data_IF_132583770192
#
_entry.id   IF_132583770192
#
_cell.length_a   1.000
_cell.length_b   1.000
_cell.length_c   1.000
_cell.angle_alpha   90.00
_cell.angle_beta   90.00
_cell.angle_gamma   90.00
#
_symmetry.space_group_name_H-M   'P 1'
#
loop_
_entity.id
_entity.type
_entity.pdbx_description
1 polymer ?
#
# COMPACT_ATOMS: atom_id res chain seq x y z
N UNK A 1 11.67 -49.20 22.47
CA UNK A 1 10.31 -48.41 21.16
C UNK A 1 11.12 -47.05 20.75
N UNK A 2 11.93 -47.53 19.93
CA UNK A 2 12.41 -46.31 18.76
C UNK A 2 11.47 -45.24 18.24
N UNK A 3 11.07 -44.44 19.08
CA UNK A 3 10.21 -43.39 17.60
C UNK A 3 11.20 -42.99 16.72
N UNK A 4 10.79 -42.78 16.01
CA UNK A 4 11.12 -42.84 14.55
C UNK A 4 10.20 -40.91 14.63
N UNK A 5 11.21 -40.51 14.50
CA UNK A 5 11.02 -39.03 13.86
C UNK A 5 10.85 -39.01 12.78
N UNK A 6 9.85 -39.59 11.80
CA UNK A 6 9.39 -39.36 10.69
C UNK A 6 9.51 -37.54 10.17
N UNK A 7 10.19 -37.48 9.22
CA UNK A 7 10.31 -36.54 8.05
C UNK A 7 9.71 -35.75 7.79
N UNK A 8 9.69 -34.42 8.38
CA UNK A 8 8.81 -33.17 8.72
C UNK A 8 9.02 -32.57 7.78
N UNK A 9 10.19 -32.84 6.70
CA UNK A 9 10.39 -31.95 5.97
C UNK A 9 9.92 -32.26 4.48
N UNK A 10 8.99 -33.25 4.67
CA UNK A 10 8.05 -33.95 3.10
C UNK A 10 6.71 -33.39 3.13
N UNK A 11 6.54 -32.15 4.00
CA UNK A 11 5.15 -31.60 4.60
C UNK A 11 5.31 -30.35 4.71
N UNK A 12 6.54 -29.36 4.93
CA UNK A 12 7.00 -28.46 5.18
C UNK A 12 6.74 -27.07 3.40
N UNK A 13 5.28 -26.85 3.46
CA UNK A 13 5.37 -25.38 2.66
C UNK A 13 6.20 -24.59 3.00
N UNK A 14 6.94 -23.88 2.32
CA UNK A 14 7.84 -22.36 3.13
C UNK A 14 6.92 -21.36 2.20
N UNK A 15 6.15 -20.71 2.49
CA UNK A 15 5.53 -19.48 2.35
C UNK A 15 7.06 -18.18 1.77
N UNK A 16 7.31 -18.08 0.69
CA UNK A 16 7.87 -17.52 -0.14
C UNK A 16 7.51 -15.86 -0.38
N UNK A 17 7.32 -14.67 0.28
CA UNK A 17 6.69 -13.39 0.43
C UNK A 17 7.32 -13.01 -0.56
N UNK A 18 8.93 -13.15 -0.91
CA UNK A 18 9.55 -12.01 -1.56
C UNK A 18 9.25 -12.36 -2.86
N UNK A 19 9.55 -13.54 -3.49
CA UNK A 19 9.25 -14.33 -4.57
C UNK A 19 7.26 -14.34 -4.86
N UNK A 20 6.73 -14.03 -4.10
CA UNK A 20 5.16 -13.61 -4.28
C UNK A 20 5.07 -12.17 -4.55
N UNK A 21 5.84 -11.53 -3.91
CA UNK A 21 5.87 -9.80 -3.89
C UNK A 21 6.19 -9.75 -5.59
N UNK A 22 6.96 -10.26 -5.94
CA UNK A 22 7.92 -9.90 -7.15
C UNK A 22 7.12 -10.62 -8.21
N UNK A 23 6.37 -11.74 -8.29
CA UNK A 23 5.42 -12.09 -8.99
C UNK A 23 4.10 -10.93 -9.32
N UNK A 24 3.85 -10.89 -8.37
CA UNK A 24 2.68 -10.03 -8.31
C UNK A 24 2.86 -8.53 -8.90
N UNK A 25 4.28 -8.28 -8.81
CA UNK A 25 4.65 -6.57 -9.42
C UNK A 25 4.55 -7.02 -11.21
N UNK A 26 5.13 -7.98 -11.37
CA UNK A 26 5.17 -8.64 -12.83
C UNK A 26 3.67 -8.38 -13.21
N UNK A 27 2.90 -9.14 -12.72
CA UNK A 27 1.38 -8.72 -12.98
C UNK A 27 1.03 -8.24 -13.61
N UNK A 28 1.06 -7.25 -12.46
CA UNK A 28 0.51 -5.25 -12.72
C UNK A 28 1.60 -5.02 -13.33
N UNK A 29 2.62 -5.21 -13.17
CA UNK A 29 3.27 -4.00 -14.83
C UNK A 29 2.52 -4.71 -16.23
N UNK A 30 2.38 -5.66 -16.42
CA UNK A 30 1.44 -6.34 -17.63
C UNK A 30 0.02 -5.84 -17.62
N UNK A 31 -0.65 -5.46 -16.49
CA UNK A 31 -1.91 -5.01 -16.84
C UNK A 31 -1.87 -3.78 -17.05
N UNK A 32 -0.82 -3.04 -16.28
CA UNK A 32 -0.66 -1.32 -17.04
C UNK A 32 -0.44 -0.96 -18.19
N UNK A 33 0.91 -2.17 -18.89
CA UNK A 33 1.19 -2.10 -20.01
C UNK A 33 0.31 -1.82 -21.09
N UNK A 34 -0.58 -3.09 -20.86
CA UNK A 34 -1.91 -3.15 -21.53
C UNK A 34 -3.25 -2.27 -21.29
N UNK A 35 -3.33 -1.98 -20.13
CA UNK A 35 -3.95 0.02 -20.27
C UNK A 35 -3.60 0.73 -20.76
N UNK A 36 -1.97 0.94 -20.82
CA UNK A 36 -1.43 1.98 -21.50
C UNK A 36 -1.85 1.68 -23.16
N UNK A 37 -1.32 0.78 -23.31
CA UNK A 37 -1.89 0.80 -24.78
C UNK A 37 -2.76 0.97 -25.07
N UNK A 38 -4.32 0.30 -24.93
CA UNK A 38 -5.99 0.80 -25.07
C UNK A 38 -5.95 2.19 -25.06
N UNK A 39 -4.81 3.11 -25.06
CA UNK A 39 -4.84 4.65 -24.60
C UNK A 39 -5.43 4.92 -23.35
N UNK A 40 -5.74 4.05 -22.24
CA UNK A 40 -6.00 5.00 -20.92
C UNK A 40 -4.60 5.46 -20.40
N UNK A 41 -5.33 6.05 -19.08
CA UNK A 41 -4.33 6.97 -17.84
C UNK A 41 -3.55 5.62 -17.92
N UNK A 42 -1.77 5.95 -17.62
CA UNK A 42 -0.86 5.06 -16.55
C UNK A 42 -1.33 5.69 -14.93
N UNK A 43 -1.60 4.80 -14.10
CA UNK A 43 -1.62 4.60 -12.68
C UNK A 43 -0.77 5.53 -12.47
N UNK A 44 -1.54 7.07 -11.33
CA UNK A 44 -0.48 7.45 -11.10
C UNK A 44 -0.52 7.38 -9.45
N UNK A 45 0.35 7.25 -8.33
CA UNK A 45 0.50 7.34 -6.96
C UNK A 45 1.57 8.44 -6.24
N UNK A 46 0.80 9.02 -5.40
CA UNK A 46 1.87 10.09 -4.95
C UNK A 46 1.82 9.54 -3.42
N UNK A 47 3.04 9.93 -2.85
CA UNK A 47 3.89 9.54 -1.56
C UNK A 47 3.98 10.90 -1.01
N UNK A 48 3.90 11.40 0.53
CA UNK A 48 3.88 12.57 1.08
C UNK A 48 4.93 11.66 2.11
N UNK A 49 5.76 12.31 2.48
CA UNK A 49 6.28 12.26 3.24
C UNK A 49 7.21 13.30 4.34
N UNK A 50 7.48 13.49 5.75
CA UNK A 50 7.00 14.66 6.79
C UNK A 50 8.03 13.86 7.47
N UNK A 51 9.51 15.12 7.19
CA UNK A 51 10.56 14.77 8.49
C UNK A 51 11.18 13.75 7.73
N UNK A 52 12.50 13.38 8.90
CA UNK A 52 13.58 12.23 8.13
C UNK A 52 13.34 10.86 9.14
N UNK A 53 12.69 10.65 9.42
CA UNK A 53 12.70 9.02 10.00
C UNK A 53 13.37 8.28 9.02
N UNK A 54 14.24 7.84 9.12
CA UNK A 54 14.83 6.63 8.40
C UNK A 54 14.02 5.57 8.09
N UNK A 55 13.38 4.99 9.05
CA UNK A 55 12.37 3.90 8.95
C UNK A 55 11.34 4.35 7.63
N UNK A 56 10.55 5.18 7.64
CA UNK A 56 9.81 6.00 6.64
C UNK A 56 10.28 6.22 5.64
N UNK A 57 11.69 7.00 5.22
CA UNK A 57 12.82 7.16 3.98
C UNK A 57 13.03 5.75 3.51
N UNK A 58 13.11 4.42 4.29
CA UNK A 58 13.24 3.32 3.53
C UNK A 58 12.07 2.48 2.74
N UNK A 59 11.17 2.94 3.31
CA UNK A 59 9.85 2.32 3.28
C UNK A 59 9.01 3.16 1.80
N UNK A 60 9.25 4.58 2.24
CA UNK A 60 8.36 5.25 0.83
C UNK A 60 9.40 5.13 -0.56
N UNK A 61 11.01 4.45 -0.09
CA UNK A 61 11.83 4.24 -1.62
C UNK A 61 11.77 3.19 -1.68
N UNK A 62 11.23 2.37 -1.13
CA UNK A 62 10.95 1.01 -1.70
C UNK A 62 9.34 0.70 -1.94
N UNK A 63 8.31 1.56 -2.02
CA UNK A 63 7.06 2.14 -2.08
C UNK A 63 7.48 2.82 -3.64
N UNK A 64 7.78 4.09 -3.96
CA UNK A 64 8.43 4.11 -5.74
C UNK A 64 9.25 3.70 -6.02
N UNK A 65 10.10 2.31 -5.60
CA UNK A 65 10.80 1.51 -6.98
C UNK A 65 9.61 0.47 -7.16
N UNK A 66 9.11 0.27 -6.33
CA UNK A 66 7.59 -1.08 -6.46
C UNK A 66 7.10 -0.20 -7.56
N UNK A 67 6.34 0.79 -7.64
CA UNK A 67 5.65 2.15 -8.60
C UNK A 67 6.37 1.85 -9.68
N UNK A 68 7.38 2.22 -10.03
CA UNK A 68 8.48 2.24 -11.45
C UNK A 68 8.50 0.81 -12.03
N UNK A 69 8.57 -0.47 -11.33
CA UNK A 69 8.47 -1.92 -11.26
C UNK A 69 7.04 -2.10 -12.14
N UNK A 70 6.23 -1.87 -11.39
CA UNK A 70 4.76 -1.87 -11.88
C UNK A 70 4.53 -1.00 -13.42
N UNK A 71 4.91 -0.13 -13.73
CA UNK A 71 5.10 0.71 -14.43
C UNK A 71 3.91 1.94 -14.43
N UNK A 72 3.74 2.49 -12.92
CA UNK A 72 3.07 3.19 -12.34
C UNK A 72 4.01 4.86 -12.90
N UNK A 73 3.56 5.61 -12.90
CA UNK A 73 3.67 7.08 -12.32
C UNK A 73 3.88 7.58 -10.62
N UNK A 74 5.10 7.61 -10.56
CA UNK A 74 5.39 7.91 -9.00
C UNK A 74 6.07 9.37 -8.79
N UNK A 75 4.98 10.12 -7.71
CA UNK A 75 5.43 11.26 -7.05
C UNK A 75 5.46 11.40 -5.91
N UNK A 76 6.68 11.84 -5.42
CA UNK A 76 7.13 11.69 -3.59
C UNK A 76 7.64 13.12 -3.63
N UNK A 77 6.42 13.62 -2.32
CA UNK A 77 6.23 14.73 -1.80
C UNK A 77 7.08 15.03 -0.42
N UNK A 78 8.00 16.11 -0.48
CA UNK A 78 8.97 15.86 0.93
C UNK A 78 8.44 16.91 1.45
N UNK A 79 8.29 16.89 3.07
CA UNK A 79 8.26 18.04 3.86
C UNK A 79 9.31 18.08 4.95
N UNK A 80 9.31 18.80 5.99
CA UNK A 80 10.47 18.93 6.66
C UNK A 80 9.70 18.80 7.98
N UNK A 81 10.27 18.52 8.88
CA UNK A 81 9.57 18.08 10.35
C UNK A 81 9.05 19.47 10.51
N UNK A 82 9.02 20.66 10.80
CA UNK A 82 8.56 21.76 11.41
C UNK A 82 7.19 22.52 10.06
N UNK A 83 6.87 21.39 8.90
CA UNK A 83 5.41 21.61 8.14
C UNK A 83 4.25 21.65 9.37
N UNK A 84 3.80 22.75 9.03
CA UNK A 84 2.49 22.90 9.64
C UNK A 84 1.20 21.76 9.17
N UNK A 85 0.47 21.19 9.88
CA UNK A 85 -0.58 20.90 9.85
C UNK A 85 -1.67 21.41 8.78
N UNK A 86 -1.58 22.71 9.20
CA UNK A 86 -2.39 23.46 7.66
C UNK A 86 -1.87 23.51 6.55
N UNK A 87 -1.01 23.55 6.25
CA UNK A 87 -0.23 23.41 5.10
C UNK A 87 -0.40 22.05 4.47
N UNK A 88 0.27 20.75 5.34
CA UNK A 88 -0.05 19.56 4.81
C UNK A 88 -1.84 19.41 4.52
N UNK A 89 -2.50 19.40 5.13
CA UNK A 89 -4.01 19.60 4.97
C UNK A 89 -4.34 20.26 3.46
N UNK A 90 -3.59 21.37 3.15
CA UNK A 90 -4.18 22.04 2.09
C UNK A 90 -3.73 21.42 1.18
N UNK A 91 -2.33 20.36 1.19
CA UNK A 91 -1.53 19.84 0.03
C UNK A 91 -2.63 18.53 0.13
N UNK A 92 -3.07 17.89 0.98
CA UNK A 92 -3.82 16.67 0.90
C UNK A 92 -5.55 17.15 0.07
N UNK A 93 -5.71 17.95 -0.03
CA UNK A 93 -7.13 18.46 -0.34
C UNK A 93 -6.78 18.92 -2.24
N UNK A 94 -5.51 19.42 -2.21
CA UNK A 94 -5.10 19.88 -3.84
C UNK A 94 -5.04 18.27 -4.80
N UNK A 95 -4.43 17.17 -3.77
CA UNK A 95 -4.21 15.68 -4.12
C UNK A 95 -5.74 15.15 -4.60
N UNK A 96 -6.34 15.51 -3.70
CA UNK A 96 -7.82 15.08 -3.58
C UNK A 96 -8.74 15.53 -4.77
N UNK A 97 -8.36 16.68 -4.96
CA UNK A 97 -9.13 17.36 -6.44
C UNK A 97 -8.12 17.35 -7.59
N UNK A 98 -7.01 16.51 -7.68
CA UNK A 98 -5.83 16.30 -8.87
C UNK A 98 -6.58 15.04 -9.68
N UNK A 99 -7.24 15.32 -10.76
CA UNK A 99 -7.53 14.22 -11.74
C UNK A 99 -6.55 13.36 -12.30
N UNK A 100 -5.03 13.92 -12.34
CA UNK A 100 -4.09 12.91 -12.65
C UNK A 100 -3.51 12.31 -11.39
N UNK A 101 -3.65 12.46 -10.04
CA UNK A 101 -3.40 11.41 -9.28
C UNK A 101 -4.78 10.08 -8.86
N UNK A 102 -4.24 9.32 -8.41
CA UNK A 102 -5.16 7.89 -8.95
C UNK A 102 -5.33 7.40 -7.02
N UNK A 103 -4.36 7.59 -6.07
CA UNK A 103 -4.29 7.57 -5.25
C UNK A 103 -2.90 7.92 -4.53
N UNK A 104 -2.57 8.25 -3.38
CA UNK A 104 -1.98 8.90 -2.62
C UNK A 104 -1.74 7.98 -0.85
N UNK A 105 -0.34 8.49 -0.59
CA UNK A 105 -0.40 7.82 0.86
C UNK A 105 0.40 9.28 1.68
N UNK A 106 0.32 9.32 2.92
CA UNK A 106 0.96 10.02 3.79
C UNK A 106 1.46 9.30 4.64
N UNK A 107 2.72 8.80 4.53
CA UNK A 107 3.82 7.99 5.27
C UNK A 107 3.82 7.92 7.04
N UNK A 108 3.41 6.95 7.98
CA UNK A 108 3.31 7.37 9.04
C UNK A 108 4.60 6.66 10.01
N UNK A 109 5.18 7.56 10.68
CA UNK A 109 4.41 8.26 11.97
C UNK A 109 4.68 9.94 11.17
N UNK A 110 3.93 11.04 11.87
CA UNK A 110 4.02 12.24 11.46
C UNK A 110 4.26 12.75 12.85
N UNK A 111 5.55 14.08 12.66
CA UNK A 111 5.50 14.91 13.92
C UNK A 111 4.25 15.04 14.73
N UNK A 112 4.22 15.12 16.02
CA UNK A 112 3.67 15.33 17.38
C UNK A 112 2.82 16.41 17.01
N UNK A 113 3.15 17.55 16.29
CA UNK A 113 2.32 18.61 16.30
C UNK A 113 1.18 18.51 15.67
N UNK A 114 1.13 17.45 14.41
CA UNK A 114 0.00 16.98 13.37
C UNK A 114 -0.63 16.12 13.98
N UNK A 115 -1.95 16.10 13.44
CA UNK A 115 -2.94 14.93 13.76
C UNK A 115 -2.80 14.02 13.24
N UNK A 116 -2.21 12.46 13.19
CA UNK A 116 -2.24 11.75 12.14
C UNK A 116 -3.91 11.62 11.67
N UNK A 117 -4.61 11.27 12.55
CA UNK A 117 -6.23 11.05 12.65
C UNK A 117 -6.81 11.94 11.30
N UNK A 118 -6.84 13.37 11.55
CA UNK A 118 -7.37 14.72 10.54
C UNK A 118 -6.79 14.43 9.59
N UNK A 119 -5.11 14.20 9.15
CA UNK A 119 -4.39 13.80 8.35
C UNK A 119 -5.09 12.44 7.07
N UNK A 120 -5.50 11.49 8.01
CA UNK A 120 -6.17 9.93 7.39
C UNK A 120 -7.84 10.28 7.20
N UNK A 121 -8.64 11.59 7.78
CA UNK A 121 -9.22 11.68 7.52
C UNK A 121 -9.74 12.85 6.27
N UNK A 122 -8.85 13.30 5.92
CA UNK A 122 -8.65 14.26 5.03
C UNK A 122 -8.66 13.79 3.96
N UNK A 123 -7.89 12.88 3.78
CA UNK A 123 -7.97 12.15 2.34
C UNK A 123 -9.25 11.18 1.96
N UNK A 124 -9.48 11.91 0.17
CA UNK A 124 -10.82 11.30 -0.19
C UNK A 124 -10.47 10.04 0.09
N UNK A 125 -11.33 8.82 1.03
CA UNK A 125 -11.21 7.85 0.74
C UNK A 125 -11.18 6.74 -0.34
N UNK A 126 -11.38 7.16 -1.67
CA UNK A 126 -11.22 6.54 -2.93
C UNK A 126 -10.20 6.55 -3.36
N UNK A 127 -9.05 7.66 -2.97
CA UNK A 127 -7.87 7.88 -2.99
C UNK A 127 -6.95 7.47 -1.95
N UNK A 128 -7.51 6.90 -0.93
CA UNK A 128 -6.98 6.39 0.30
C UNK A 128 -6.32 5.20 0.32
N UNK A 129 -5.16 5.18 -0.76
CA UNK A 129 -4.59 3.08 -0.96
C UNK A 129 -4.39 2.64 0.25
N UNK A 130 -3.92 3.54 0.90
CA UNK A 130 -3.52 2.43 2.47
C UNK A 130 -4.68 1.98 2.83
N UNK A 131 -6.07 2.28 2.95
CA UNK A 131 -7.10 1.95 3.63
C UNK A 131 -7.25 2.14 5.38
N UNK A 132 -6.84 3.02 5.36
CA UNK A 132 -6.89 3.57 6.93
C UNK A 132 -8.17 4.82 7.62
N UNK A 133 -8.67 5.17 5.99
CA UNK A 133 -9.90 5.86 5.83
C UNK A 133 -10.93 5.29 6.87
N UNK A 134 -11.98 6.02 7.70
CA UNK A 134 -12.79 4.93 8.55
C UNK A 134 -14.07 4.45 7.50
N UNK A 135 -14.14 4.93 6.27
CA UNK A 135 -14.97 4.76 5.53
C UNK A 135 -14.36 3.30 4.69
N UNK A 136 -13.12 3.40 4.61
CA UNK A 136 -12.63 2.25 3.78
C UNK A 136 -12.35 1.12 5.10
N UNK A 137 -12.27 1.69 6.37
CA UNK A 137 -11.99 0.46 7.16
C UNK A 137 -13.62 -0.27 7.80
N UNK A 138 -14.87 0.87 7.80
CA UNK A 138 -15.85 0.80 7.71
C UNK A 138 -16.55 -0.04 6.54
N UNK A 139 -16.40 -0.21 5.21
CA UNK A 139 -16.65 -0.82 4.24
C UNK A 139 -15.70 -2.49 3.99
N UNK A 140 -14.58 -2.23 4.65
CA UNK A 140 -13.68 -3.65 4.68
C UNK A 140 -14.49 -4.37 5.74
N UNK A 141 -15.14 -4.18 6.99
CA UNK A 141 -15.71 -4.83 8.19
C UNK A 141 -16.91 -5.58 7.60
N UNK A 142 -18.01 -4.76 6.72
CA UNK A 142 -19.50 -5.64 6.37
C UNK A 142 -18.75 -5.68 4.96
N UNK A 143 -18.19 -6.14 4.40
CA UNK A 143 -17.47 -7.28 3.04
C UNK A 143 -18.05 -6.22 1.77
N UNK A 144 -18.20 -4.70 1.94
CA UNK A 144 -18.37 -4.02 0.62
C UNK A 144 -16.49 -3.45 0.00
N UNK A 145 -16.77 -3.52 -1.37
CA UNK A 145 -15.93 -3.15 -1.88
C UNK A 145 -14.75 -1.83 -1.46
N UNK A 146 -13.96 -1.66 -1.46
CA UNK A 146 -13.17 -0.68 -0.57
C UNK A 146 -11.68 -1.01 -0.72
N UNK A 147 -10.60 -0.04 -0.53
CA UNK A 147 -9.12 -0.26 -0.12
C UNK A 147 -8.93 -1.07 1.60
N UNK A 148 -8.35 -2.03 0.88
CA UNK A 148 -8.45 -3.17 2.36
C UNK A 148 -6.72 -2.34 2.61
N UNK A 149 -6.26 -2.08 4.16
CA UNK A 149 -5.08 -2.62 4.33
C UNK A 149 -3.99 -3.31 3.93
N UNK A 150 -2.74 -2.55 3.18
CA UNK A 150 -1.76 -3.50 2.41
C UNK A 150 -1.41 -4.60 3.17
N UNK A 151 -1.13 -4.76 4.83
CA UNK A 151 -0.83 -5.57 5.24
C UNK A 151 -1.87 -7.10 6.08
N UNK A 152 -2.97 -6.89 5.80
CA UNK A 152 -3.45 -7.85 5.96
C UNK A 152 -4.41 -8.30 5.05
N UNK A 153 -4.26 -7.88 3.45
CA UNK A 153 -4.40 -7.77 2.18
C UNK A 153 -3.30 -8.65 1.72
N UNK A 154 -1.93 -8.16 2.08
CA UNK A 154 -1.13 -9.08 1.51
C UNK A 154 -1.14 -10.44 2.09
N UNK A 155 -0.71 -10.57 3.62
CA UNK A 155 -1.45 -12.20 4.33
C UNK A 155 -2.22 -13.06 3.53
N UNK A 156 -3.66 -11.97 3.21
CA UNK A 156 -4.73 -13.41 2.67
C UNK A 156 -4.28 -13.91 0.95
N UNK A 157 -3.36 -12.81 0.17
CA UNK A 157 -3.31 -12.72 -0.92
C UNK A 157 -1.56 -14.08 -0.40
N UNK A 158 -1.03 -13.72 0.25
CA UNK A 158 -0.36 -15.07 0.18
C UNK A 158 -0.91 -16.50 0.47
N UNK A 159 -1.51 -16.60 1.48
CA UNK A 159 -2.48 -17.95 1.58
C UNK A 159 -3.66 -18.21 0.31
N UNK A 160 -3.75 -17.36 -0.07
CA UNK A 160 -4.22 -17.56 -1.20
C UNK A 160 -3.74 -18.11 -2.08
N UNK A 161 -2.68 -17.82 -2.68
CA UNK A 161 -1.59 -18.31 -3.65
C UNK A 161 -1.09 -19.54 -3.63
N UNK A 162 -1.07 -19.76 -1.79
CA UNK A 162 0.01 -21.10 -1.30
C UNK A 162 -1.53 -22.54 -0.94
N UNK A 163 -2.37 -21.83 -1.31
CA UNK A 163 -3.72 -22.86 -1.58
C UNK A 163 -4.20 -22.96 -0.16
N UNK A 164 -4.35 -22.27 0.79
CA UNK A 164 -4.03 -22.38 2.46
C UNK A 164 -5.53 -21.62 2.94
N UNK A 165 -6.47 -23.06 3.39
CA UNK A 165 -7.77 -22.79 3.62
C UNK A 165 -7.66 -22.52 5.28
N UNK A 166 -8.40 -21.44 5.23
CA UNK A 166 -8.59 -19.89 6.27
C UNK A 166 -10.44 -20.17 7.33
N UNK A 167 -10.91 -21.32 6.74
CA UNK A 167 -11.98 -21.99 7.24
C UNK A 167 -12.06 -22.99 7.59
N UNK A 168 -12.21 -22.94 9.47
CA UNK A 168 -12.26 -23.59 10.09
C UNK A 168 -12.55 -23.46 11.85
#
# INVERSE_FOLDING_TARGET
>A
MVVNFLNLEDNMILIDGKKTADDIKLEIAEEVKALVAEGKKQPHLVAILVGHDGGSETYVAAKCKACEMCGFKSTLIRYEDDVTEAELLARIEELNNDADVDGFIVQLPLPKHISEQKVIEAIDYKKDVDGFHPINVGRTSIGLPAFVSATPAGILELLKRYEIETAG
#
